data_IF_123578904896
#
_entry.id   IF_123578904896
#
_cell.length_a   1.000
_cell.length_b   1.000
_cell.length_c   1.000
_cell.angle_alpha   90.00
_cell.angle_beta   90.00
_cell.angle_gamma   90.00
#
_symmetry.space_group_name_H-M   'P 1'
#
loop_
_entity.id
_entity.type
_entity.pdbx_description
1 polymer ?
#
# COMPACT_ATOMS: atom_id res chain seq x y z
N UNK A 1 -7.90 -29.57 -11.60
CA UNK A 1 -7.21 -29.96 -9.65
C UNK A 1 -6.52 -28.64 -10.19
N UNK A 2 -6.97 -27.33 -8.78
CA UNK A 2 -5.62 -26.67 -8.57
C UNK A 2 -5.05 -26.50 -7.97
N UNK A 3 -4.18 -26.38 -7.07
CA UNK A 3 -2.81 -26.87 -6.23
C UNK A 3 -3.90 -26.23 -4.59
N UNK A 4 -3.53 -26.89 -3.97
CA UNK A 4 -4.42 -26.44 -2.33
C UNK A 4 -3.71 -25.46 -1.86
N UNK A 5 -2.49 -24.54 -2.31
CA UNK A 5 -1.71 -24.09 -1.91
C UNK A 5 -2.03 -22.44 -1.35
N UNK A 6 -3.01 -22.32 -2.10
CA UNK A 6 -3.56 -20.72 -2.38
C UNK A 6 -2.54 -20.12 -3.37
N UNK A 7 -3.19 -18.31 -3.26
CA UNK A 7 -2.20 -17.38 -4.34
C UNK A 7 -2.04 -16.36 -3.28
N UNK A 8 -0.75 -16.20 -4.12
CA UNK A 8 -0.47 -14.69 -3.73
C UNK A 8 -1.03 -13.25 -3.12
N UNK A 9 -1.28 -12.90 -2.39
CA UNK A 9 -2.65 -11.88 -1.90
C UNK A 9 -2.30 -10.26 -2.90
N UNK A 10 -0.53 -10.14 -3.19
CA UNK A 10 -0.88 -9.49 -4.36
C UNK A 10 -1.36 -9.73 -5.86
N UNK A 11 -1.27 -11.26 -6.22
CA UNK A 11 -1.75 -11.44 -7.00
C UNK A 11 -3.25 -11.23 -6.99
N UNK A 12 -4.30 -11.58 -5.94
CA UNK A 12 -5.46 -11.34 -5.78
C UNK A 12 -5.95 -10.30 -5.82
N UNK A 13 -5.47 -9.50 -5.24
CA UNK A 13 -5.15 -7.92 -5.03
C UNK A 13 -5.10 -7.28 -6.47
N UNK A 14 -4.12 -7.63 -7.12
CA UNK A 14 -3.54 -6.90 -8.29
C UNK A 14 -5.44 -7.56 -9.53
N UNK A 15 -5.85 -9.04 -8.99
CA UNK A 15 -7.04 -9.65 -9.64
C UNK A 15 -7.92 -8.46 -9.94
N UNK A 16 -8.23 -8.07 -8.13
CA UNK A 16 -9.75 -7.72 -7.85
C UNK A 16 -9.74 -6.03 -8.28
N UNK A 17 -8.15 -5.33 -8.02
CA UNK A 17 -8.91 -3.58 -7.92
C UNK A 17 -7.76 -3.26 -9.36
N UNK A 18 -7.74 -3.84 -10.38
CA UNK A 18 -6.97 -4.07 -11.74
C UNK A 18 -5.72 -2.85 -11.67
N UNK A 19 -5.74 -2.12 -12.57
CA UNK A 19 -4.34 -1.47 -13.18
C UNK A 19 -3.94 -0.46 -11.74
N UNK A 20 -4.85 -0.10 -10.76
CA UNK A 20 -4.55 1.11 -9.39
C UNK A 20 -3.77 -0.16 -8.71
N UNK A 21 -3.86 -1.32 -8.26
CA UNK A 21 -3.20 -2.03 -7.46
C UNK A 21 -2.14 -2.84 -8.09
N UNK A 22 -1.91 -3.05 -9.42
CA UNK A 22 -1.07 -3.73 -9.68
C UNK A 22 0.29 -2.64 -10.47
N UNK A 23 -0.43 -1.32 -10.38
CA UNK A 23 0.92 -0.20 -10.22
C UNK A 23 1.49 0.13 -9.06
N UNK A 24 0.91 -0.49 -7.67
CA UNK A 24 1.08 -0.39 -6.54
C UNK A 24 2.08 -1.21 -5.95
N UNK A 25 2.04 -2.51 -6.78
CA UNK A 25 2.80 -3.92 -6.62
C UNK A 25 3.52 -3.67 -7.31
N UNK A 26 3.58 -3.33 -8.55
CA UNK A 26 5.16 -3.61 -9.13
C UNK A 26 5.88 -2.28 -8.80
N UNK A 27 5.21 -1.11 -8.47
CA UNK A 27 6.28 0.05 -8.14
C UNK A 27 6.87 -0.43 -6.35
N UNK A 28 6.25 -1.04 -5.46
CA UNK A 28 6.60 -1.51 -4.44
C UNK A 28 7.94 -2.60 -4.68
N UNK A 29 7.87 -3.78 -5.04
CA UNK A 29 8.68 -4.45 -5.74
C UNK A 29 9.78 -4.15 -6.77
N UNK A 30 9.72 -2.66 -7.20
CA UNK A 30 10.42 -2.42 -7.54
C UNK A 30 11.35 -1.42 -7.16
N UNK A 31 11.16 -0.65 -5.86
CA UNK A 31 11.62 0.12 -5.47
C UNK A 31 12.09 -0.17 -3.63
N UNK A 32 11.43 -1.03 -2.96
CA UNK A 32 11.40 -1.33 -1.77
C UNK A 32 12.44 -2.02 -1.70
N UNK A 33 13.13 -0.95 -0.38
CA UNK A 33 14.99 -1.54 0.04
C UNK A 33 14.67 -1.78 1.95
N UNK A 34 13.78 -3.14 2.13
CA UNK A 34 13.87 -3.67 3.45
C UNK A 34 15.03 -3.63 3.70
N UNK A 35 15.21 -3.50 5.67
CA UNK A 35 15.95 -3.99 5.77
C UNK A 35 16.51 -5.66 5.95
N UNK A 36 17.54 -6.43 5.87
CA UNK A 36 17.56 -8.28 6.29
C UNK A 36 16.07 -8.98 7.22
N UNK A 37 15.92 -8.26 7.71
CA UNK A 37 14.68 -9.34 8.66
C UNK A 37 13.43 -8.63 8.45
N UNK A 38 13.05 -7.34 7.47
CA UNK A 38 11.74 -7.02 7.23
C UNK A 38 11.30 -7.43 6.16
N UNK A 39 9.78 -7.57 5.54
CA UNK A 39 8.92 -7.42 4.23
C UNK A 39 9.21 -6.23 3.86
N UNK A 40 9.59 -6.10 2.43
CA UNK A 40 9.53 -5.01 1.68
C UNK A 40 7.83 -4.63 0.88
N UNK A 41 7.42 -5.39 0.93
CA UNK A 41 6.31 -5.12 -0.09
C UNK A 41 4.94 -5.61 0.89
N UNK A 42 3.98 -4.80 1.70
CA UNK A 42 2.92 -5.43 2.59
C UNK A 42 1.38 -4.72 1.80
N UNK A 43 0.38 -5.45 2.30
CA UNK A 43 -0.94 -5.30 1.88
C UNK A 43 -2.04 -4.73 2.88
N UNK A 44 -2.16 -3.80 3.34
CA UNK A 44 -3.33 -3.61 4.05
C UNK A 44 -4.62 -4.20 3.92
N UNK A 45 -4.91 -5.10 4.77
CA UNK A 45 -6.20 -6.36 4.83
C UNK A 45 -7.47 -5.55 5.48
N UNK A 46 -8.47 -5.67 5.37
CA UNK A 46 -9.50 -5.07 6.01
C UNK A 46 -9.66 -6.13 7.91
N UNK A 47 -9.18 -7.13 7.86
CA UNK A 47 -9.36 -8.02 9.13
C UNK A 47 -7.91 -8.26 9.85
N UNK A 48 -6.52 -8.28 8.77
CA UNK A 48 -5.57 -9.24 9.21
C UNK A 48 -4.18 -8.05 9.28
N UNK A 49 -4.59 -6.87 9.14
CA UNK A 49 -3.62 -5.88 9.14
C UNK A 49 -3.08 -5.76 8.03
N UNK A 50 -1.28 -5.78 8.37
CA UNK A 50 -0.34 -5.33 7.13
C UNK A 50 0.45 -6.58 7.08
N UNK A 51 0.09 -7.81 5.62
CA UNK A 51 0.48 -8.94 5.20
C UNK A 51 0.81 -9.00 4.19
N UNK A 52 2.02 -9.54 3.75
CA UNK A 52 3.49 -9.69 2.89
C UNK A 52 2.33 -9.89 1.70
N UNK A 53 2.73 -8.90 0.30
CA UNK A 53 2.19 -9.20 -0.96
C UNK A 53 2.28 -10.63 -1.47
N UNK A 54 3.17 -11.49 -1.03
CA UNK A 54 4.07 -12.84 -1.74
C UNK A 54 2.87 -13.85 -0.50
N UNK A 55 2.19 -13.41 0.58
CA UNK A 55 1.56 -14.55 1.53
C UNK A 55 0.85 -15.11 0.44
N UNK A 56 0.76 -16.34 0.36
CA UNK A 56 -0.20 -16.94 -0.17
C UNK A 56 -1.64 -16.88 0.98
N UNK A 57 -3.07 -16.61 0.18
CA UNK A 57 -4.20 -16.31 0.69
C UNK A 57 -5.10 -17.79 0.11
N UNK A 58 -5.79 -18.12 0.63
CA UNK A 58 -7.30 -19.09 0.32
C UNK A 58 -8.57 -18.42 0.29
N UNK A 59 -9.12 -18.63 -0.85
CA UNK A 59 -10.78 -18.55 -0.53
C UNK A 59 -11.36 -18.00 0.62
N UNK A 60 -11.42 -19.32 1.34
CA UNK A 60 -11.85 -18.67 2.88
C UNK A 60 -11.30 -17.65 3.71
N UNK A 61 -10.31 -17.35 3.44
CA UNK A 61 -9.33 -16.04 3.89
C UNK A 61 -10.17 -14.80 3.54
N UNK A 62 -10.13 -14.60 2.09
CA UNK A 62 -10.90 -13.63 1.06
C UNK A 62 -12.28 -12.98 2.00
N UNK A 63 -12.79 -14.43 2.11
CA UNK A 63 -14.73 -14.51 2.37
C UNK A 63 -14.29 -13.95 3.97
N UNK A 64 -13.57 -14.72 4.98
CA UNK A 64 -13.08 -13.48 5.89
C UNK A 64 -12.98 -12.10 5.89
N UNK A 65 -12.26 -11.83 5.08
CA UNK A 65 -11.40 -10.89 5.00
C UNK A 65 -12.91 -9.50 4.35
N UNK A 66 -13.72 -10.39 3.61
CA UNK A 66 -14.83 -9.48 2.28
C UNK A 66 -15.95 -8.78 4.09
N UNK A 67 -16.15 -9.39 4.88
CA UNK A 67 -16.65 -9.28 5.85
C UNK A 67 -16.71 -8.35 6.91
N UNK A 68 -15.32 -7.75 6.63
CA UNK A 68 -15.16 -6.83 7.66
C UNK A 68 -15.02 -5.39 6.64
N UNK A 69 -15.68 -4.55 7.50
CA UNK A 69 -15.80 -3.02 7.32
C UNK A 69 -14.69 -2.23 7.46
N UNK A 70 -14.11 -1.71 6.27
CA UNK A 70 -12.69 -0.80 6.38
C UNK A 70 -12.71 0.37 6.91
N UNK A 71 -12.89 0.33 8.20
CA UNK A 71 -13.11 1.73 8.92
C UNK A 71 -12.17 1.67 10.37
N UNK A 72 -11.74 3.07 10.24
CA UNK A 72 -10.90 3.22 11.67
C UNK A 72 -11.98 3.13 12.86
N UNK A 73 -13.09 3.15 13.18
CA UNK A 73 -13.80 3.01 13.96
C UNK A 73 -14.23 1.16 14.50
N UNK A 74 -14.13 0.56 13.31
CA UNK A 74 -14.36 -1.02 13.73
C UNK A 74 -12.96 -1.83 14.18
N UNK A 75 -12.87 -1.65 15.58
CA UNK A 75 -11.92 -2.66 16.19
C UNK A 75 -11.29 -3.59 15.41
N UNK A 76 -12.30 -4.45 14.74
CA UNK A 76 -12.29 -6.04 13.73
C UNK A 76 -11.35 -5.48 12.57
N UNK A 77 -11.01 -4.34 12.03
CA UNK A 77 -9.93 -3.36 11.07
C UNK A 77 -8.94 -2.93 11.88
N UNK A 78 -9.41 -2.06 12.88
CA UNK A 78 -8.52 -0.90 13.38
C UNK A 78 -7.32 -1.92 14.26
N UNK A 79 -7.41 -3.41 15.11
CA UNK A 79 -6.72 -3.33 15.89
C UNK A 79 -5.44 -4.26 15.11
N UNK A 80 -5.89 -5.43 14.05
CA UNK A 80 -4.87 -6.03 13.80
C UNK A 80 -4.58 -4.86 12.89
N UNK A 81 -4.65 -3.59 12.19
CA UNK A 81 -3.40 -2.54 11.55
C UNK A 81 -2.62 -2.11 12.39
N UNK A 82 -3.34 -2.10 13.52
CA UNK A 82 -2.27 -1.17 14.80
C UNK A 82 -1.31 -2.40 15.25
N UNK A 83 -1.77 -3.32 15.37
CA UNK A 83 -0.43 -4.72 16.14
C UNK A 83 0.03 -4.88 14.97
N UNK A 84 -0.04 -5.04 13.57
CA UNK A 84 0.88 -5.15 12.61
C UNK A 84 1.89 -3.95 12.59
N UNK A 85 1.20 -2.95 12.47
CA UNK A 85 2.00 -1.44 12.13
C UNK A 85 3.22 -1.52 13.31
N UNK A 86 2.78 -1.38 14.74
CA UNK A 86 3.89 -1.78 15.57
C UNK A 86 4.77 -2.91 15.69
N UNK A 87 4.37 -3.99 15.09
CA UNK A 87 5.06 -5.16 14.68
C UNK A 87 6.53 -4.88 13.76
N UNK A 88 5.69 -4.11 13.12
CA UNK A 88 6.45 -3.71 11.64
C UNK A 88 7.46 -2.92 11.98
N UNK A 89 6.88 -1.41 12.78
CA UNK A 89 8.13 -0.42 13.31
C UNK A 89 9.25 -1.10 14.32
N UNK A 90 8.78 -2.00 14.78
CA UNK A 90 9.78 -2.60 15.92
C UNK A 90 10.69 -3.38 14.80
N UNK A 91 10.45 -4.38 14.18
CA UNK A 91 11.56 -4.75 12.72
C UNK A 91 12.36 -4.06 12.36
N UNK A 92 11.52 -2.83 11.92
CA UNK A 92 12.45 -2.43 10.66
C UNK A 92 13.14 -1.02 11.41
N UNK A 93 13.16 -0.60 12.73
CA UNK A 93 13.75 0.11 13.32
C UNK A 93 13.25 1.88 13.36
N UNK A 94 14.36 2.74 13.30
CA UNK A 94 14.00 3.89 13.47
C UNK A 94 14.75 4.93 11.76
N UNK A 95 15.46 3.87 11.46
CA UNK A 95 15.92 4.29 9.85
C UNK A 95 15.45 3.71 9.01
N UNK A 96 14.72 3.58 8.92
CA UNK A 96 13.89 2.56 7.72
C UNK A 96 12.24 3.54 7.65
N UNK A 97 12.17 4.11 6.31
CA UNK A 97 10.94 4.95 5.66
C UNK A 97 9.87 3.66 5.77
N UNK A 98 8.69 4.40 5.57
CA UNK A 98 7.47 3.20 5.26
C UNK A 98 6.64 4.08 4.22
N UNK A 99 6.61 3.28 2.82
CA UNK A 99 6.08 4.36 1.35
C UNK A 99 4.57 3.56 1.78
N UNK A 100 3.11 4.86 2.04
CA UNK A 100 2.22 4.66 1.32
C UNK A 100 1.35 4.60 0.43
N UNK A 101 1.93 3.72 -0.48
CA UNK A 101 1.07 3.48 -2.36
C UNK A 101 -0.46 3.34 -2.59
N UNK A 102 -1.11 3.46 -1.09
CA UNK A 102 -2.50 3.47 -0.99
C UNK A 102 -2.95 4.86 -1.06
N UNK A 103 -4.51 4.84 -0.49
CA UNK A 103 -5.52 6.35 -0.67
C UNK A 103 -5.11 7.05 0.40
N UNK A 104 -3.92 8.31 -0.21
CA UNK A 104 -3.39 9.00 0.89
C UNK A 104 -4.61 10.32 1.40
N UNK A 105 -5.70 10.32 0.97
CA UNK A 105 -6.94 11.58 1.11
C UNK A 105 -7.68 10.67 2.07
N UNK A 106 -8.07 9.49 2.76
CA UNK A 106 -8.66 8.82 3.74
C UNK A 106 -7.95 8.60 5.21
N UNK A 107 -8.17 8.90 5.93
CA UNK A 107 -7.94 8.66 7.22
C UNK A 107 -7.97 6.96 8.23
N UNK A 108 -8.84 6.77 7.02
CA UNK A 108 -9.10 5.14 7.58
C UNK A 108 -7.71 4.23 7.97
N UNK A 109 -6.79 5.00 7.20
CA UNK A 109 -5.37 4.27 7.84
C UNK A 109 -4.09 5.17 8.09
N UNK A 110 -4.49 5.95 7.51
CA UNK A 110 -3.37 6.93 7.59
C UNK A 110 -3.29 7.93 9.14
N UNK A 111 -4.48 7.18 10.04
CA UNK A 111 -4.12 8.21 11.26
C UNK A 111 -3.70 7.00 11.87
N UNK A 112 -4.21 5.72 11.74
CA UNK A 112 -3.61 4.66 12.37
C UNK A 112 -2.07 4.24 12.07
N UNK A 113 -1.40 4.50 11.07
CA UNK A 113 -0.44 4.37 10.69
C UNK A 113 0.33 4.88 10.94
N UNK A 114 0.35 6.48 11.08
CA UNK A 114 0.93 7.49 11.67
C UNK A 114 1.50 7.03 13.00
N UNK A 115 0.31 6.66 13.98
CA UNK A 115 0.51 6.18 15.00
C UNK A 115 2.05 5.47 15.26
N UNK A 116 1.87 4.94 14.25
CA UNK A 116 3.63 3.67 14.71
C UNK A 116 4.26 3.82 14.01
N UNK A 117 4.09 4.78 12.86
CA UNK A 117 5.55 5.53 11.80
C UNK A 117 6.37 7.00 12.14
N UNK A 118 4.86 7.78 12.56
CA UNK A 118 5.25 9.24 12.64
C UNK A 118 5.89 9.92 11.58
N UNK A 119 7.17 10.94 11.08
CA UNK A 119 7.06 11.10 9.82
C UNK A 119 7.61 10.41 9.01
N UNK A 120 8.25 9.16 9.38
CA UNK A 120 8.61 8.07 8.65
C UNK A 120 7.66 7.22 7.56
N UNK A 121 6.34 7.52 7.67
CA UNK A 121 5.11 7.50 7.04
C UNK A 121 5.24 8.77 5.94
N UNK A 122 5.37 7.59 4.65
CA UNK A 122 5.97 8.74 3.71
C UNK A 122 4.80 8.27 2.51
N UNK A 123 4.19 9.29 1.60
CA UNK A 123 3.84 8.48 0.69
C UNK A 123 4.28 9.77 -1.08
N UNK A 124 4.13 9.27 -1.95
CA UNK A 124 4.79 10.01 -3.40
C UNK A 124 3.82 11.38 -3.61
N UNK A 125 5.02 12.30 -3.33
CA UNK A 125 4.20 13.41 -3.48
C UNK A 125 3.23 14.57 -4.60
N UNK A 126 3.57 13.42 -5.71
CA UNK A 126 2.47 13.29 -7.14
C UNK A 126 1.59 12.36 -7.30
N UNK A 127 1.59 12.26 -5.79
CA UNK A 127 -0.54 11.67 -5.95
C UNK A 127 -1.39 12.75 -5.27
N UNK A 128 -0.95 13.74 -5.34
CA UNK A 128 -1.93 15.46 -4.56
C UNK A 128 -2.40 15.31 -5.71
N UNK A 129 -4.14 15.10 -5.69
CA UNK A 129 -5.14 15.76 -6.73
C UNK A 129 -5.03 14.64 -7.70
N UNK A 130 -4.31 13.21 -7.77
CA UNK A 130 -4.46 12.04 -8.73
C UNK A 130 -5.10 10.99 -8.16
N UNK A 131 -6.76 10.65 -8.86
CA UNK A 131 -7.27 9.76 -8.43
C UNK A 131 -6.47 7.96 -8.85
N UNK A 132 -7.03 7.33 -8.85
CA UNK A 132 -6.53 5.92 -8.53
C UNK A 132 -6.00 5.37 -9.72
N UNK A 133 -6.57 5.61 -10.92
CA UNK A 133 -5.99 5.12 -12.08
C UNK A 133 -5.16 5.95 -12.95
N UNK A 134 -5.10 7.17 -12.32
CA UNK A 134 -4.09 8.13 -12.84
C UNK A 134 -2.40 7.85 -11.72
N UNK A 135 -2.57 7.29 -10.77
CA UNK A 135 -1.85 7.19 -10.26
C UNK A 135 -1.11 5.70 -10.57
N UNK A 136 -2.08 4.58 -10.53
CA UNK A 136 -1.30 3.24 -11.39
C UNK A 136 -0.65 3.50 -12.34
N UNK A 137 -1.40 4.54 -13.45
CA UNK A 137 -0.75 4.66 -14.34
C UNK A 137 1.21 5.55 -14.04
N UNK A 138 0.83 6.31 -13.42
CA UNK A 138 2.14 7.05 -13.70
C UNK A 138 3.40 5.96 -12.39
N UNK A 139 2.58 4.69 -11.54
CA UNK A 139 3.60 3.72 -10.98
C UNK A 139 4.33 3.34 -11.72
N UNK A 140 3.59 2.41 -12.88
CA UNK A 140 3.81 1.61 -13.95
C UNK A 140 4.87 2.33 -14.69
N UNK A 141 4.44 3.73 -15.12
CA UNK A 141 5.63 4.27 -16.02
C UNK A 141 7.53 4.46 -14.97
N UNK A 142 6.67 5.02 -14.21
CA UNK A 142 8.05 5.06 -13.03
C UNK A 142 8.94 4.02 -13.02
N UNK A 143 8.02 2.51 -13.33
CA UNK A 143 9.12 1.29 -12.98
C UNK A 143 9.48 0.98 -14.44
N UNK A 144 9.20 1.13 -15.36
CA UNK A 144 9.26 1.20 -16.85
C UNK A 144 10.13 2.22 -17.13
N UNK A 145 10.56 3.23 -16.50
CA UNK A 145 12.03 4.26 -16.77
C UNK A 145 12.84 4.32 -15.71
N UNK A 146 12.70 3.44 -14.61
CA UNK A 146 13.34 2.83 -13.67
C UNK A 146 13.43 3.94 -12.14
N UNK A 147 12.61 5.01 -12.68
CA UNK A 147 12.68 6.12 -11.70
C UNK A 147 11.74 5.89 -10.42
N UNK A 148 12.69 6.05 -8.82
CA UNK A 148 11.61 6.27 -8.06
C UNK A 148 11.03 7.73 -7.54
N UNK A 149 9.70 7.84 -7.59
CA UNK A 149 9.21 9.22 -7.20
C UNK A 149 9.82 10.08 -5.82
N UNK A 150 9.74 10.97 -5.72
CA UNK A 150 10.16 12.05 -4.53
C UNK A 150 8.82 11.64 -3.61
N UNK A 151 9.35 11.07 -2.36
CA UNK A 151 8.23 11.17 -1.20
C UNK A 151 8.36 12.41 0.11
N UNK A 152 7.18 12.60 0.48
CA UNK A 152 7.13 13.61 1.38
C UNK A 152 6.48 13.08 2.35
N UNK A 153 6.27 13.44 4.37
CA UNK A 153 5.60 12.80 4.57
C UNK A 153 4.13 12.62 4.74
N UNK A 154 3.15 12.11 5.77
CA UNK A 154 1.82 12.07 5.79
C UNK A 154 1.25 12.73 6.81
N UNK A 155 2.59 13.21 7.61
CA UNK A 155 2.04 14.35 8.90
C UNK A 155 2.57 15.81 7.93
N UNK A 156 1.81 16.35 8.66
CA UNK A 156 1.57 18.23 8.19
C UNK A 156 1.23 18.34 6.65
N UNK A 157 1.53 17.15 5.82
CA UNK A 157 1.10 17.32 4.45
C UNK A 157 -0.22 17.63 4.03
N UNK A 158 -0.58 18.44 2.72
CA UNK A 158 -1.77 18.91 2.24
C UNK A 158 -2.14 17.75 1.52
N UNK A 159 -2.74 16.78 1.38
CA UNK A 159 -3.04 15.18 0.79
C UNK A 159 -4.64 15.72 -0.33
N UNK A 160 -5.28 16.79 -0.28
CA UNK A 160 -6.02 16.90 -1.24
C UNK A 160 -5.52 18.86 -2.37
N UNK A 161 -5.82 18.58 -3.46
CA UNK A 161 -5.18 19.55 -3.96
C UNK A 161 -5.70 19.77 -5.63
N UNK A 162 -5.31 20.37 -6.44
CA UNK A 162 -5.72 20.29 -7.88
C UNK A 162 -5.44 19.66 -8.73
N UNK A 163 -6.31 18.97 -9.78
CA UNK A 163 -5.58 17.70 -10.22
C UNK A 163 -4.60 18.32 -11.65
N UNK A 164 -3.67 17.63 -11.27
CA UNK A 164 -2.52 17.43 -12.01
C UNK A 164 -2.84 17.51 -13.73
N UNK A 165 -1.68 17.78 -14.52
CA UNK A 165 -1.91 17.52 -16.31
C UNK A 165 -2.18 15.47 -16.21
N UNK A 166 -3.17 15.58 -17.42
CA UNK A 166 -2.99 13.98 -17.90
C UNK A 166 -0.92 13.54 -18.24
N UNK A 167 -1.64 12.37 -17.90
CA UNK A 167 0.06 11.59 -18.40
C UNK A 167 -0.06 11.48 -19.72
N UNK A 168 0.88 12.04 -20.38
CA UNK A 168 0.95 11.66 -21.92
C UNK A 168 1.53 10.81 -22.18
N UNK A 169 0.94 10.34 -23.87
CA UNK A 169 0.97 8.63 -24.30
C UNK A 169 1.81 8.07 -24.11
N UNK A 170 1.96 7.00 -23.43
CA UNK A 170 3.56 6.16 -23.97
C UNK A 170 3.67 5.97 -25.48
N UNK A 171 5.43 6.16 -25.64
CA UNK A 171 5.55 5.47 -27.01
C UNK A 171 5.25 3.99 -27.19
N UNK A 172 4.84 3.29 -27.99
CA UNK A 172 4.37 2.01 -28.36
C UNK A 172 5.95 1.81 -28.67
#
# INVERSE_FOLDING_TARGET
MRPREGAPLGEVMSFMSGLYFRGKLAYALAFARPPRRAEGTLVITAGAGLRPAAEPVTLDLIRRLAEVEVDSANPAYREPLEASARSLAARIGRRCDVVLLGSIASNKYTDILSRAFGTRLLFPADFVGRGDMSRGGLLLRCVAEGRELPYVPVEGAVRHGPRPPRLARMAR
#
